data_IF_515632866880
#
_entry.id   IF_515632866880
#
_cell.length_a   1.000
_cell.length_b   1.000
_cell.length_c   1.000
_cell.angle_alpha   90.00
_cell.angle_beta   90.00
_cell.angle_gamma   90.00
#
_symmetry.space_group_name_H-M   'P 1'
#
loop_
_entity.id
_entity.type
_entity.pdbx_description
1 polymer ?
#
# COMPACT_ATOMS: atom_id res chain seq x y z
N UNK A 1 -5.41 26.27 -9.50
CA UNK A 1 -6.18 24.63 -9.86
C UNK A 1 -6.62 23.81 -8.72
N UNK A 2 -7.68 23.77 -8.64
CA UNK A 2 -7.58 23.14 -7.77
C UNK A 2 -6.89 21.42 -7.29
N UNK A 3 -7.10 21.36 -6.40
CA UNK A 3 -5.96 20.32 -5.27
C UNK A 3 -6.31 18.81 -6.32
N UNK A 4 -7.55 18.44 -6.62
CA UNK A 4 -7.48 17.28 -7.76
C UNK A 4 -6.72 17.36 -8.98
N UNK A 5 -7.16 17.93 -9.57
CA UNK A 5 -6.58 18.44 -10.95
C UNK A 5 -4.67 18.57 -10.72
N UNK A 6 -4.26 19.22 -9.77
CA UNK A 6 -3.09 19.00 -9.51
C UNK A 6 -2.31 18.07 -9.06
N UNK A 7 -3.26 16.54 -8.53
CA UNK A 7 -2.50 15.86 -8.02
C UNK A 7 -2.83 14.78 -9.27
N UNK A 8 -3.49 15.00 -10.40
CA UNK A 8 -3.09 14.62 -11.53
C UNK A 8 -2.45 14.93 -12.35
N UNK A 9 -2.04 16.03 -12.07
CA UNK A 9 -1.09 16.64 -12.97
C UNK A 9 0.23 15.99 -12.46
N UNK A 10 0.51 15.77 -11.37
CA UNK A 10 1.92 15.28 -10.66
C UNK A 10 1.47 13.68 -10.67
N UNK A 11 1.02 13.30 -10.78
CA UNK A 11 1.15 11.84 -11.04
C UNK A 11 1.16 11.26 -13.06
N UNK A 12 0.97 12.42 -13.65
CA UNK A 12 1.11 12.36 -15.27
C UNK A 12 2.33 12.43 -14.97
N UNK A 13 3.23 13.70 -14.70
CA UNK A 13 4.40 13.68 -14.39
C UNK A 13 5.03 12.75 -13.94
N UNK A 14 4.78 11.92 -12.96
CA UNK A 14 5.68 10.71 -12.81
C UNK A 14 5.35 9.64 -13.66
N UNK A 15 4.66 9.52 -14.18
CA UNK A 15 4.52 8.54 -15.27
C UNK A 15 5.20 8.91 -16.66
N UNK A 16 5.63 10.20 -17.25
CA UNK A 16 6.30 10.67 -18.27
C UNK A 16 7.55 10.75 -17.62
N UNK A 17 7.95 10.66 -16.15
CA UNK A 17 9.32 10.40 -15.90
C UNK A 17 9.65 9.06 -15.58
N UNK A 18 8.98 8.30 -15.25
CA UNK A 18 9.37 6.69 -15.48
C UNK A 18 9.10 6.35 -17.24
N UNK A 19 8.61 6.72 -17.93
CA UNK A 19 8.64 6.74 -19.57
C UNK A 19 9.44 7.13 -20.26
N UNK A 20 10.54 8.49 -20.07
CA UNK A 20 11.80 9.16 -19.76
C UNK A 20 13.21 8.68 -19.57
N UNK A 21 13.04 7.91 -18.46
CA UNK A 21 14.06 7.52 -17.82
C UNK A 21 14.63 6.09 -17.68
N UNK A 22 15.65 5.71 -18.31
CA UNK A 22 16.19 4.69 -18.99
C UNK A 22 16.04 3.41 -17.25
N UNK A 23 16.76 4.21 -16.12
CA UNK A 23 16.81 3.36 -14.87
C UNK A 23 15.33 3.19 -14.24
N UNK A 24 14.58 3.67 -14.06
CA UNK A 24 12.83 3.74 -13.66
C UNK A 24 12.32 2.70 -14.51
N UNK A 25 12.69 2.34 -15.52
CA UNK A 25 11.75 0.90 -16.46
C UNK A 25 12.75 0.08 -15.99
N UNK A 26 13.87 0.07 -15.82
CA UNK A 26 14.54 -1.11 -15.44
C UNK A 26 13.89 -1.47 -13.87
N UNK A 27 14.00 -0.66 -13.24
CA UNK A 27 13.43 -0.79 -11.85
C UNK A 27 12.03 -1.15 -12.01
N UNK A 28 10.87 -0.94 -13.05
CA UNK A 28 9.89 -1.67 -12.96
C UNK A 28 9.93 -2.61 -13.39
N UNK A 29 10.42 -2.81 -14.21
CA UNK A 29 10.90 -4.68 -14.92
C UNK A 29 11.46 -5.34 -13.60
N UNK A 30 12.62 -4.67 -12.83
CA UNK A 30 13.07 -5.76 -12.17
C UNK A 30 11.78 -6.13 -11.47
N UNK A 31 10.77 -5.16 -10.43
CA UNK A 31 10.49 -5.61 -9.36
C UNK A 31 8.41 -6.15 -9.94
N UNK A 32 8.43 -5.97 -11.43
CA UNK A 32 7.27 -7.03 -11.76
C UNK A 32 7.57 -8.50 -11.91
N UNK A 33 9.06 -8.62 -12.20
CA UNK A 33 9.30 -10.15 -12.56
C UNK A 33 9.91 -10.84 -10.88
N UNK A 34 10.31 -9.89 -10.17
CA UNK A 34 9.71 -10.18 -8.75
C UNK A 34 8.86 -9.96 -7.70
N UNK A 35 7.87 -9.94 -8.23
CA UNK A 35 6.49 -9.81 -7.82
C UNK A 35 6.18 -11.25 -6.88
N UNK A 36 5.72 -10.98 -6.12
CA UNK A 36 5.19 -12.48 -5.47
C UNK A 36 3.88 -12.27 -4.95
N UNK A 37 2.60 -12.72 -5.33
CA UNK A 37 1.36 -12.89 -4.82
C UNK A 37 1.52 -14.24 -3.43
N UNK A 38 1.02 -13.72 -2.19
CA UNK A 38 0.40 -14.67 -0.77
C UNK A 38 -0.87 -14.73 -1.04
N UNK A 39 -1.15 -16.17 -1.87
CA UNK A 39 -2.86 -16.36 -1.64
C UNK A 39 -3.22 -16.56 -0.13
N UNK A 40 -4.50 -16.30 -0.02
CA UNK A 40 -4.92 -16.84 1.59
C UNK A 40 -4.91 -18.48 2.30
N UNK A 41 -5.05 -19.27 1.41
CA UNK A 41 -4.60 -20.47 1.71
C UNK A 41 -3.35 -21.18 1.89
N UNK A 42 -2.15 -19.98 1.40
CA UNK A 42 -0.34 -20.09 0.90
C UNK A 42 -0.13 -20.05 2.57
N UNK A 43 0.62 -20.53 3.32
CA UNK A 43 1.68 -20.31 4.38
C UNK A 43 3.22 -19.77 3.70
N UNK A 44 3.12 -18.55 4.73
CA UNK A 44 4.38 -18.24 4.45
C UNK A 44 5.59 -18.18 5.81
N UNK A 45 6.04 -18.78 4.92
CA UNK A 45 7.41 -19.55 5.30
C UNK A 45 8.04 -18.30 6.13
N UNK A 46 8.47 -18.92 7.71
CA UNK A 46 9.22 -17.77 8.13
C UNK A 46 10.92 -18.18 8.19
N UNK A 47 11.74 -16.81 8.01
CA UNK A 47 13.15 -17.35 8.24
C UNK A 47 12.98 -17.69 9.92
N UNK A 48 14.13 -18.43 10.16
CA UNK A 48 14.64 -18.77 11.66
C UNK A 48 14.09 -17.24 12.52
N UNK A 49 13.99 -17.00 13.86
CA UNK A 49 13.45 -15.91 14.28
C UNK A 49 14.67 -15.43 15.11
N UNK A 50 14.91 -14.09 14.51
CA UNK A 50 16.19 -13.59 14.84
C UNK A 50 16.42 -13.51 16.31
N UNK A 51 17.40 -13.44 17.41
CA UNK A 51 17.43 -13.15 18.90
C UNK A 51 17.05 -11.70 18.88
N UNK A 52 17.29 -10.74 18.21
CA UNK A 52 16.84 -8.80 18.71
C UNK A 52 15.47 -8.80 19.16
N UNK A 53 15.23 -8.24 19.96
CA UNK A 53 13.89 -7.63 20.19
C UNK A 53 13.50 -6.18 18.65
N UNK A 54 11.94 -6.30 18.49
CA UNK A 54 11.63 -5.61 17.69
C UNK A 54 11.73 -4.22 18.14
N UNK A 55 12.16 -3.08 17.82
CA UNK A 55 11.87 -1.56 18.37
C UNK A 55 10.97 -1.09 17.74
N UNK A 56 9.78 -0.53 18.04
CA UNK A 56 8.49 0.01 17.87
C UNK A 56 8.77 1.54 17.87
N UNK A 57 8.59 2.03 16.18
CA UNK A 57 8.88 3.56 16.61
C UNK A 57 7.39 4.21 16.42
N UNK A 58 6.78 5.87 16.70
CA UNK A 58 5.42 6.17 16.29
C UNK A 58 6.16 7.65 15.99
N UNK A 59 5.36 7.68 14.64
CA UNK A 59 5.86 8.85 13.50
C UNK A 59 5.06 9.59 13.45
N UNK A 60 4.37 10.95 13.13
CA UNK A 60 3.87 11.87 12.12
C UNK A 60 4.13 11.59 10.63
N UNK A 61 5.10 11.59 10.73
CA UNK A 61 5.62 11.40 9.07
C UNK A 61 4.67 10.64 8.30
N UNK A 62 4.81 10.81 7.05
CA UNK A 62 3.95 9.60 5.93
C UNK A 62 4.79 8.98 5.83
N UNK A 63 4.62 7.68 4.87
CA UNK A 63 4.82 6.36 4.60
C UNK A 63 6.41 6.61 4.16
N UNK A 64 6.41 6.86 2.59
CA UNK A 64 8.03 7.17 2.08
C UNK A 64 8.46 8.11 3.06
N UNK A 65 8.51 9.20 3.57
CA UNK A 65 8.81 10.53 4.57
C UNK A 65 9.67 9.54 5.60
N UNK A 66 8.89 8.67 6.27
CA UNK A 66 9.80 7.94 7.59
C UNK A 66 10.51 6.76 6.90
N UNK A 67 10.55 6.35 5.45
CA UNK A 67 11.43 5.05 4.82
C UNK A 67 12.42 5.70 4.16
N UNK A 68 12.36 6.76 3.93
CA UNK A 68 13.64 7.61 3.56
C UNK A 68 14.73 7.57 4.19
N UNK A 69 14.75 8.13 5.70
CA UNK A 69 16.00 7.65 6.49
C UNK A 69 16.90 6.48 6.41
N UNK A 70 15.75 5.55 6.79
CA UNK A 70 16.41 3.91 7.08
C UNK A 70 16.65 3.46 5.57
N UNK A 71 16.51 3.58 4.64
CA UNK A 71 16.86 3.51 2.96
C UNK A 71 18.01 3.90 2.49
N UNK A 72 18.47 5.37 3.27
CA UNK A 72 19.48 6.27 2.79
C UNK A 72 20.65 5.78 3.57
N UNK A 73 19.91 5.31 4.67
CA UNK A 73 21.08 4.25 5.06
C UNK A 73 21.82 2.88 4.70
N UNK A 74 20.85 2.08 4.00
CA UNK A 74 21.21 0.58 3.20
C UNK A 74 20.51 -0.07 4.33
N UNK A 75 19.33 0.15 4.49
CA UNK A 75 18.83 -1.16 5.05
C UNK A 75 17.08 -1.04 4.04
N UNK A 76 17.17 -2.84 4.60
CA UNK A 76 15.88 -3.34 3.65
C UNK A 76 14.41 -2.71 4.46
N UNK A 77 14.27 -2.00 3.50
CA UNK A 77 12.41 -1.01 4.75
C UNK A 77 11.79 -1.64 3.58
N UNK A 78 10.79 -2.14 3.97
CA UNK A 78 9.16 -2.46 3.40
C UNK A 78 8.08 -1.50 4.22
N UNK A 79 7.36 -1.34 3.05
CA UNK A 79 6.37 -0.10 3.27
C UNK A 79 4.72 -0.77 2.77
N UNK A 80 4.17 -1.05 3.79
CA UNK A 80 2.84 -1.23 3.51
C UNK A 80 2.09 -0.01 2.93
N UNK A 81 0.94 -0.71 1.83
CA UNK A 81 0.65 -0.02 0.76
C UNK A 81 -1.30 -0.22 1.70
N UNK A 82 -1.87 0.76 1.74
CA UNK A 82 -3.18 0.23 2.15
C UNK A 82 -4.01 0.80 0.79
N UNK A 83 -4.37 -0.74 0.09
CA UNK A 83 -4.44 -1.04 -1.22
C UNK A 83 -6.23 -0.56 -1.43
N UNK A 84 -6.39 -0.19 -2.47
CA UNK A 84 -8.06 -0.69 -3.64
C UNK A 84 -7.40 -2.20 -3.65
N UNK A 85 -9.05 -2.81 -3.26
CA UNK A 85 -9.02 -4.26 -4.11
C UNK A 85 -9.34 -4.51 -5.24
N UNK A 86 -9.96 -3.20 -5.95
CA UNK A 86 -10.41 -3.58 -7.10
C UNK A 86 -9.54 -2.45 -8.53
N UNK A 87 -8.80 -1.47 -8.09
CA UNK A 87 -8.20 -0.56 -8.91
C UNK A 87 -6.83 -0.13 -8.49
N UNK A 88 -5.69 -0.46 -9.69
CA UNK A 88 -3.91 -0.46 -9.39
C UNK A 88 -4.05 1.30 -8.77
N UNK A 89 -3.81 1.23 -7.62
CA UNK A 89 -3.37 2.11 -6.87
C UNK A 89 -4.62 3.45 -6.88
N UNK A 90 -5.94 2.92 -6.41
CA UNK A 90 -6.73 3.60 -6.09
C UNK A 90 -7.45 4.40 -7.08
N UNK A 91 -7.66 5.51 -6.61
CA UNK A 91 -8.00 6.99 -7.42
C UNK A 91 -7.39 7.66 -7.92
N UNK A 92 -5.61 6.97 -8.51
CA UNK A 92 -4.74 8.18 -8.57
C UNK A 92 -4.70 9.15 -9.78
N UNK A 93 -5.27 8.29 -10.83
CA UNK A 93 -5.71 8.83 -12.43
C UNK A 93 -6.87 9.82 -12.24
N UNK A 94 -7.38 9.98 -11.27
CA UNK A 94 -8.70 10.86 -10.82
C UNK A 94 -8.27 11.52 -9.24
N UNK A 95 -6.82 12.06 -9.28
CA UNK A 95 -6.63 12.68 -8.04
C UNK A 95 -7.37 12.67 -6.46
N UNK A 96 -7.43 11.56 -6.07
CA UNK A 96 -7.03 11.02 -4.96
C UNK A 96 -6.34 11.09 -4.04
N UNK A 97 -6.56 11.23 -2.86
CA UNK A 97 -5.29 11.87 -1.88
C UNK A 97 -5.08 10.48 -0.94
N UNK A 98 -5.80 9.70 -1.02
CA UNK A 98 -5.03 8.79 -0.04
C UNK A 98 -3.76 7.83 -0.18
N UNK A 99 -3.36 6.88 0.66
CA UNK A 99 -1.99 6.73 1.07
C UNK A 99 -1.71 5.83 0.23
N UNK A 100 -2.56 4.92 -0.83
CA UNK A 100 -2.16 4.62 -1.68
C UNK A 100 -1.47 5.45 -3.01
N UNK A 101 -2.55 6.46 -3.49
CA UNK A 101 -2.45 7.39 -4.17
C UNK A 101 -1.04 7.95 -4.33
N UNK A 102 -0.92 8.89 -3.24
CA UNK A 102 0.45 9.27 -2.57
C UNK A 102 1.68 8.52 -2.77
N UNK A 103 1.84 7.08 -2.44
CA UNK A 103 2.79 5.94 -2.52
C UNK A 103 2.84 6.47 -4.55
N UNK A 104 1.65 6.15 -5.27
CA UNK A 104 1.55 5.94 -6.66
C UNK A 104 2.50 7.23 -7.44
N UNK A 105 2.08 8.63 -6.68
CA UNK A 105 2.68 9.58 -7.33
C UNK A 105 4.11 9.84 -7.05
N UNK A 106 4.43 9.03 -5.69
CA UNK A 106 6.35 9.26 -5.70
C UNK A 106 6.52 8.47 -6.14
N UNK A 107 6.46 7.45 -6.48
CA UNK A 107 7.42 6.24 -7.05
C UNK A 107 7.02 5.80 -7.89
N UNK A 108 7.64 4.59 -8.68
CA UNK A 108 7.28 3.13 -9.50
C UNK A 108 6.49 2.54 -8.95
N UNK A 109 5.43 2.16 -7.95
CA UNK A 109 4.49 1.54 -7.76
C UNK A 109 3.50 1.42 -8.40
N UNK A 110 3.22 1.98 -9.25
CA UNK A 110 1.87 2.45 -10.35
C UNK A 110 2.06 1.45 -11.08
N UNK A 111 2.98 1.33 -12.19
CA UNK A 111 2.69 0.42 -13.65
C UNK A 111 3.29 -0.73 -12.95
N UNK A 112 4.13 -1.16 -11.44
CA UNK A 112 3.83 -2.57 -11.11
C UNK A 112 2.58 -3.36 -10.54
N UNK A 113 1.67 -2.07 -10.47
CA UNK A 113 0.62 -2.90 -9.83
C UNK A 113 -0.53 -2.77 -11.17
N UNK A 114 -0.43 -1.79 -11.75
CA UNK A 114 -1.63 -1.76 -13.22
C UNK A 114 -0.76 -3.10 -14.55
N UNK A 115 -0.87 -3.76 -14.15
CA UNK A 115 -0.40 -5.14 -15.08
C UNK A 115 -1.41 -6.20 -15.56
N UNK A 116 -1.63 -6.71 -16.97
CA UNK A 116 -2.19 -8.03 -16.84
C UNK A 116 -2.35 -8.65 -15.99
N UNK A 117 -0.94 -9.03 -15.58
CA UNK A 117 -0.44 -10.45 -14.49
C UNK A 117 -1.91 -10.00 -13.09
N UNK A 118 -1.34 -8.79 -12.58
CA UNK A 118 -2.06 -8.52 -11.63
C UNK A 118 -3.67 -8.25 -11.40
N UNK A 119 -4.23 -7.38 -12.64
CA UNK A 119 -5.56 -7.46 -13.46
C UNK A 119 -6.49 -8.63 -13.19
N UNK A 120 -5.34 -9.93 -13.84
CA UNK A 120 -6.30 -11.21 -13.56
C UNK A 120 -5.95 -11.73 -12.19
N UNK A 121 -5.07 -12.25 -11.09
CA UNK A 121 -4.52 -12.67 -10.24
C UNK A 121 -5.08 -11.91 -9.13
N UNK A 122 -5.31 -10.37 -8.74
CA UNK A 122 -5.37 -9.90 -8.08
C UNK A 122 -6.77 -8.81 -7.45
N UNK A 123 -6.91 -7.98 -9.06
CA UNK A 123 -7.94 -6.84 -9.13
C UNK A 123 -9.06 -7.80 -9.48
N UNK A 124 -9.30 -8.17 -10.44
CA UNK A 124 -10.28 -9.11 -11.41
C UNK A 124 -11.15 -10.44 -10.54
N UNK A 125 -10.58 -11.00 -9.54
CA UNK A 125 -11.02 -12.39 -8.17
C UNK A 125 -11.51 -11.15 -7.61
N UNK A 126 -11.24 -9.89 -6.36
CA UNK A 126 -11.88 -9.37 -5.89
C UNK A 126 -13.32 -8.29 -6.27
N UNK A 127 -13.18 -8.05 -7.62
CA UNK A 127 -14.10 -7.24 -7.89
C UNK A 127 -15.29 -8.37 -8.60
N UNK A 128 -14.97 -9.73 -8.97
CA UNK A 128 -15.91 -10.65 -8.84
C UNK A 128 -16.31 -11.28 -7.96
N UNK A 129 -15.81 -11.54 -7.06
CA UNK A 129 -16.07 -12.06 -5.15
C UNK A 129 -17.45 -11.10 -5.12
N UNK A 130 -17.27 -9.55 -5.24
CA UNK A 130 -18.03 -8.73 -4.84
C UNK A 130 -18.20 -8.23 -3.18
N UNK A 131 -17.04 -9.10 -2.39
CA UNK A 131 -17.43 -9.06 -0.54
C UNK A 131 -16.59 -7.79 -0.59
N UNK A 132 -17.23 -7.17 0.55
CA UNK A 132 -16.66 -5.94 0.65
C UNK A 132 -15.66 -6.04 2.09
N UNK A 133 -15.39 -7.28 2.33
CA UNK A 133 -15.09 -7.67 3.09
C UNK A 133 -13.19 -7.83 2.97
N UNK A 134 -13.28 -8.51 1.52
CA UNK A 134 -12.29 -8.85 0.83
C UNK A 134 -11.98 -10.45 1.37
N UNK A 135 -10.51 -10.46 0.58
CA UNK A 135 -9.80 -12.02 1.11
C UNK A 135 -8.03 -11.34 1.99
N UNK A 136 -7.74 -12.42 2.02
CA UNK A 136 -6.16 -11.93 2.94
C UNK A 136 -4.73 -12.21 1.97
N UNK A 137 -5.39 -12.08 0.80
CA UNK A 137 -4.22 -11.38 -0.52
C UNK A 137 -3.28 -10.69 -0.32
N UNK A 138 -2.03 -10.80 -0.37
CA UNK A 138 -0.95 -9.67 -0.07
C UNK A 138 -0.31 -9.77 -1.64
N UNK A 139 0.31 -8.71 -2.15
CA UNK A 139 1.07 -8.71 -3.13
C UNK A 139 2.38 -7.98 -2.54
N UNK A 140 3.47 -8.90 -2.53
CA UNK A 140 4.73 -7.97 -2.08
C UNK A 140 5.45 -7.28 -3.81
N UNK A 141 5.55 -6.67 -3.67
CA UNK A 141 6.15 -5.87 -5.00
C UNK A 141 8.01 -5.09 -4.35
N UNK A 142 9.12 -6.12 -4.66
CA UNK A 142 10.26 -6.00 -4.60
C UNK A 142 10.90 -4.60 -5.57
N UNK A 143 11.89 -3.48 -4.64
CA UNK A 143 12.28 -2.46 -5.45
C UNK A 143 12.19 -1.34 -6.00
N UNK A 144 10.53 -1.16 -5.33
CA UNK A 144 10.30 0.19 -5.60
C UNK A 144 10.84 1.56 -5.17
N UNK A 145 11.40 2.29 -6.51
CA UNK A 145 12.13 4.16 -6.63
C UNK A 145 11.03 4.83 -6.41
N UNK A 146 11.32 5.13 -5.23
CA UNK A 146 10.88 6.45 -4.74
C UNK A 146 11.48 7.69 -5.48
N UNK A 147 11.12 8.68 -6.36
CA UNK A 147 12.14 9.57 -7.32
C UNK A 147 11.00 11.00 -6.66
N UNK A 148 10.35 11.30 -5.98
CA UNK A 148 9.61 12.24 -5.73
C UNK A 148 9.42 12.22 -4.09
N UNK A 149 9.11 13.67 -3.36
CA UNK A 149 9.08 13.90 -2.13
C UNK A 149 7.64 13.52 -1.60
N UNK A 150 7.63 12.65 -0.65
CA UNK A 150 6.57 12.43 -0.18
C UNK A 150 5.29 13.55 1.19
N UNK A 151 5.34 14.68 0.21
CA UNK A 151 4.62 15.68 1.01
C UNK A 151 2.99 15.83 0.22
N UNK A 152 2.39 17.16 0.67
CA UNK A 152 1.02 17.52 0.26
C UNK A 152 1.57 18.09 -1.81
N UNK A 153 2.34 18.72 -1.47
CA UNK A 153 2.98 18.98 -2.89
C UNK A 153 3.92 18.08 -3.35
N UNK A 154 3.93 16.89 -4.19
CA UNK A 154 5.04 15.58 -4.36
C UNK A 154 6.35 16.75 -5.44
N UNK A 155 7.86 16.44 -5.27
CA UNK A 155 8.42 17.16 -5.77
C UNK A 155 9.16 16.03 -5.94
N UNK A 156 9.84 16.29 -7.57
CA UNK A 156 11.15 15.27 -7.74
C UNK A 156 12.41 15.73 -7.27
N UNK A 157 12.35 14.46 -6.59
CA UNK A 157 14.08 14.64 -6.65
C UNK A 157 15.08 14.60 -7.63
N UNK A 158 16.21 15.12 -7.22
CA UNK A 158 17.55 14.52 -7.85
C UNK A 158 17.80 13.08 -7.76
N UNK A 159 18.83 12.77 -8.86
CA UNK A 159 18.52 10.95 -9.04
C UNK A 159 19.83 10.59 -7.80
N UNK A 160 20.41 11.31 -7.37
CA UNK A 160 21.08 10.80 -6.16
C UNK A 160 20.31 10.54 -4.93
N UNK A 161 19.42 11.42 -4.75
CA UNK A 161 18.57 11.38 -3.68
C UNK A 161 16.99 10.21 -4.46
N UNK A 162 17.01 9.43 -4.54
CA UNK A 162 16.48 8.61 -5.31
C UNK A 162 16.70 7.06 -4.28
N UNK A 163 15.76 6.50 -3.75
CA UNK A 163 16.06 5.36 -2.89
C UNK A 163 15.45 4.17 -3.16
N UNK A 164 15.24 2.87 -2.41
CA UNK A 164 14.43 1.50 -2.84
C UNK A 164 13.77 1.25 -1.72
N UNK A 165 12.83 1.10 -2.02
CA UNK A 165 12.30 0.63 -0.86
C UNK A 165 11.42 -0.89 -1.62
N UNK A 166 11.00 -1.58 -0.82
CA UNK A 166 9.73 -2.94 -0.70
C UNK A 166 8.17 -2.48 -0.17
N UNK A 167 7.18 -3.02 -0.91
CA UNK A 167 5.99 -2.79 -0.82
C UNK A 167 5.72 -4.07 -0.66
N UNK A 168 4.27 -4.04 0.28
CA UNK A 168 3.29 -4.82 0.92
C UNK A 168 1.99 -4.13 0.40
N UNK A 169 1.60 -4.89 -0.31
CA UNK A 169 0.19 -4.18 -1.03
C UNK A 169 -1.01 -5.53 -0.37
N UNK A 170 -1.60 -4.65 0.48
CA UNK A 170 -2.72 -5.24 1.46
C UNK A 170 -3.87 -4.36 1.38
N UNK A 171 -5.06 -5.23 1.62
CA UNK A 171 -6.61 -4.93 1.40
C UNK A 171 -7.41 -4.58 2.80
N UNK A 172 -8.14 -3.40 3.49
CA UNK A 172 -8.41 -3.43 4.70
C UNK A 172 -10.12 -3.60 3.83
N UNK A 173 -10.68 -4.34 5.32
CA UNK A 173 -12.39 -4.34 4.92
C UNK A 173 -12.81 -3.10 4.78
N UNK A 174 -13.52 -3.27 3.82
CA UNK A 174 -14.75 -1.92 3.45
C UNK A 174 -16.17 -1.62 4.07
N UNK A 175 -15.86 -1.15 5.16
CA UNK A 175 -16.66 -1.35 6.00
C UNK A 175 -18.29 0.03 6.31
N UNK A 176 -18.05 0.77 4.85
CA UNK A 176 -18.63 1.69 4.53
C UNK A 176 -20.20 1.57 4.64
N UNK A 177 -21.36 2.76 4.69
CA UNK A 177 -22.53 2.33 4.68
C UNK A 177 -23.02 1.88 3.28
N UNK A 178 -22.06 2.03 2.37
CA UNK A 178 -22.45 1.85 0.85
C UNK A 178 -21.35 1.60 0.49
N UNK A 179 -21.23 0.12 0.45
CA UNK A 179 -19.49 -0.36 0.04
C UNK A 179 -19.06 0.05 -1.80
N UNK A 180 -20.08 -0.21 -2.58
CA UNK A 180 -20.26 -0.18 -4.01
C UNK A 180 -19.94 1.62 -4.40
N UNK A 181 -19.22 1.74 -5.47
CA UNK A 181 -18.96 2.80 -6.18
C UNK A 181 -18.73 2.65 -7.53
N UNK A 182 -18.66 3.54 -8.34
CA UNK A 182 -17.93 3.60 -9.74
C UNK A 182 -17.12 2.51 -10.13
N UNK A 183 -15.90 2.38 -9.48
CA UNK A 183 -14.81 1.30 -9.25
C UNK A 183 -15.04 0.15 -9.01
N UNK A 184 -16.14 -0.03 -8.18
CA UNK A 184 -16.48 -1.51 -7.49
C UNK A 184 -18.00 -1.65 -7.47
N UNK A 185 -18.93 -1.51 -8.47
CA UNK A 185 -20.35 -1.69 -8.71
C UNK A 185 -20.95 -2.91 -7.85
N UNK A 186 -20.13 -4.12 -7.91
CA UNK A 186 -20.47 -5.37 -7.30
C UNK A 186 -20.10 -5.02 -5.75
N UNK A 187 -19.58 -4.82 -5.20
CA UNK A 187 -19.78 -4.43 -3.78
C UNK A 187 -21.23 -3.98 -2.86
N UNK A 188 -22.03 -4.06 -3.35
CA UNK A 188 -23.42 -4.31 -2.95
C UNK A 188 -23.49 -2.66 -2.28
N UNK A 189 -24.77 -2.00 -1.89
CA UNK A 189 -25.35 -0.86 -1.63
C UNK A 189 -25.88 -0.93 -0.32
N UNK A 190 -25.40 -2.60 0.70
CA UNK A 190 -25.77 -2.08 2.49
C UNK A 190 -24.64 -1.95 3.05
N UNK A 191 -24.32 -1.65 3.95
CA UNK A 191 -23.28 -1.70 4.96
C UNK A 191 -23.19 -3.25 5.37
N UNK A 192 -21.51 -3.80 5.30
CA UNK A 192 -21.11 -5.45 5.92
C UNK A 192 -22.22 -5.41 7.26
N UNK A 193 -22.75 -6.47 7.52
CA UNK A 193 -22.56 -6.45 9.49
C UNK A 193 -21.28 -7.48 10.04
N UNK A 194 -20.28 -7.07 10.74
CA UNK A 194 -19.34 -7.69 10.98
C UNK A 194 -19.87 -7.68 12.71
N UNK A 195 -18.92 -8.46 13.57
CA UNK A 195 -19.08 -7.89 14.97
C UNK A 195 -17.67 -7.48 15.25
N UNK A 196 -17.22 -6.81 16.58
CA UNK A 196 -16.25 -6.22 16.64
C UNK A 196 -15.20 -7.30 16.57
N UNK A 197 -15.66 -8.70 17.21
CA UNK A 197 -14.59 -10.02 17.70
C UNK A 197 -14.11 -10.08 15.96
N UNK A 198 -15.23 -10.73 15.47
CA UNK A 198 -14.83 -10.79 14.17
C UNK A 198 -13.92 -10.10 13.12
N UNK A 199 -14.29 -8.49 13.18
CA UNK A 199 -13.23 -7.57 12.64
C UNK A 199 -11.97 -7.62 13.30
N UNK A 200 -11.89 -7.82 14.43
CA UNK A 200 -10.95 -7.84 15.03
C UNK A 200 -9.36 -8.78 14.85
N UNK A 201 -9.77 -10.11 14.92
CA UNK A 201 -9.90 -11.10 14.58
C UNK A 201 -9.31 -11.02 12.85
N UNK A 202 -10.26 -10.87 11.83
CA UNK A 202 -10.03 -10.28 10.72
C UNK A 202 -8.63 -9.41 10.44
N UNK A 203 -8.73 -8.45 11.57
CA UNK A 203 -7.40 -7.45 11.15
C UNK A 203 -6.39 -8.06 11.55
N UNK A 204 -6.20 -9.12 12.66
CA UNK A 204 -5.06 -9.26 13.49
C UNK A 204 -4.58 -10.61 12.48
N UNK A 205 -5.70 -11.46 11.34
CA UNK A 205 -4.89 -12.40 10.69
C UNK A 205 -4.08 -11.65 9.32
N UNK A 206 -5.06 -10.21 8.91
CA UNK A 206 -4.05 -9.75 7.84
C UNK A 206 -2.77 -9.20 8.19
N UNK A 207 -3.10 -8.54 9.52
CA UNK A 207 -1.26 -7.81 10.06
C UNK A 207 -0.30 -9.07 10.17
N UNK A 208 -0.74 -10.06 10.57
CA UNK A 208 0.14 -11.05 10.91
C UNK A 208 0.48 -11.91 9.59
N UNK A 209 -0.05 -11.91 8.53
CA UNK A 209 0.58 -12.30 7.33
C UNK A 209 1.17 -10.84 6.29
N UNK A 210 1.18 -9.88 6.97
CA UNK A 210 1.99 -8.85 6.49
C UNK A 210 3.22 -9.15 7.12
N UNK A 211 3.22 -9.38 8.59
CA UNK A 211 4.96 -9.72 9.22
C UNK A 211 5.36 -10.71 8.51
N UNK A 212 4.65 -11.96 8.23
CA UNK A 212 5.40 -12.80 7.66
C UNK A 212 5.99 -12.92 6.11
N UNK A 213 4.83 -12.04 5.44
CA UNK A 213 5.72 -11.68 4.33
C UNK A 213 7.02 -10.70 3.79
N UNK A 214 6.63 -9.35 5.21
CA UNK A 214 7.60 -8.69 5.39
C UNK A 214 9.43 -9.40 5.82
N UNK A 215 9.06 -9.92 6.87
CA UNK A 215 9.78 -10.92 7.29
C UNK A 215 10.57 -12.12 6.65
N UNK A 216 9.97 -12.88 5.92
CA UNK A 216 10.30 -13.41 4.51
C UNK A 216 11.09 -13.33 3.39
N UNK A 217 10.87 -11.84 3.17
CA UNK A 217 11.87 -11.23 2.58
C UNK A 217 12.32 -10.15 2.49
N UNK A 218 12.77 -10.70 3.99
CA UNK A 218 14.54 -9.70 4.59
C UNK A 218 14.31 -8.29 5.11
N UNK A 219 12.85 -7.96 4.87
CA UNK A 219 12.82 -6.80 5.70
C UNK A 219 13.41 -6.46 7.23
N UNK A 220 14.25 -5.79 7.38
CA UNK A 220 14.37 -4.88 8.23
C UNK A 220 13.85 -4.03 9.10
N UNK A 221 13.15 -3.08 8.37
CA UNK A 221 12.43 -2.26 9.19
C UNK A 221 11.17 -2.22 7.98
N UNK A 222 9.74 -2.37 9.02
CA UNK A 222 8.63 -2.17 8.24
C UNK A 222 7.80 -0.97 8.67
N UNK A 223 7.60 -0.33 7.63
CA UNK A 223 6.66 1.09 8.04
C UNK A 223 5.28 0.73 7.61
N UNK A 224 4.71 0.99 8.85
CA UNK A 224 2.95 1.17 8.86
C UNK A 224 2.63 2.05 9.10
N UNK A 225 1.23 1.93 9.31
CA UNK A 225 0.63 2.98 9.60
C UNK A 225 -0.96 3.11 10.32
N UNK A 226 -2.22 3.81 10.04
CA UNK A 226 -3.83 3.74 10.41
C UNK A 226 -4.11 2.56 9.46
N UNK A 227 -3.65 1.37 9.06
CA UNK A 227 -4.12 1.24 8.04
C UNK A 227 -5.88 0.34 8.25
N UNK A 228 -6.73 0.45 7.12
CA UNK A 228 -8.10 0.52 7.68
C UNK A 228 -9.23 1.61 7.70
N UNK A 229 -8.20 2.49 8.48
CA UNK A 229 -8.74 3.82 8.67
C UNK A 229 -9.64 4.91 7.65
N UNK A 230 -9.39 4.07 6.40
CA UNK A 230 -10.24 5.34 5.38
C UNK A 230 -11.14 4.58 4.90
N UNK A 231 -10.94 3.08 4.55
CA UNK A 231 -12.69 2.47 4.23
C UNK A 231 -12.98 1.72 5.58
N UNK A 232 -12.36 1.86 6.47
CA UNK A 232 -12.94 1.25 7.98
C UNK A 232 -13.44 2.67 8.29
N UNK A 233 -14.59 3.28 8.21
CA UNK A 233 -15.33 4.24 8.98
C UNK A 233 -15.13 3.91 10.56
N UNK A 234 -14.32 4.13 11.16
CA UNK A 234 -14.10 3.91 12.58
C UNK A 234 -14.98 4.67 13.39
N UNK A 235 -16.29 5.35 12.68
CA UNK A 235 -17.05 6.40 13.36
C UNK A 235 -17.37 6.07 15.09
N UNK A 236 -16.53 4.78 15.70
CA UNK A 236 -17.04 4.49 16.29
C UNK A 236 -15.65 4.03 17.66
N UNK A 237 -14.74 3.84 16.84
CA UNK A 237 -13.25 3.59 18.01
C UNK A 237 -12.47 5.32 17.26
N UNK A 238 -12.97 6.12 18.10
CA UNK A 238 -12.45 6.92 18.65
C UNK A 238 -11.31 6.45 20.04
N UNK A 239 -10.22 6.30 19.11
CA UNK A 239 -8.98 6.06 19.86
C UNK A 239 -8.40 7.04 21.38
N UNK A 240 -8.77 7.01 22.26
CA UNK A 240 -8.44 8.08 23.38
C UNK A 240 -7.39 8.94 22.97
N UNK A 241 -7.74 10.39 21.91
CA UNK A 241 -6.10 10.83 21.67
C UNK A 241 -5.57 11.83 22.97
N UNK A 242 -5.86 11.43 24.19
CA UNK A 242 -5.12 11.46 25.49
C UNK A 242 -3.91 10.40 25.67
N UNK A 243 -2.83 10.52 24.51
CA UNK A 243 -1.67 10.14 25.23
C UNK A 243 -0.20 11.47 24.98
N UNK A 244 -0.54 12.12 25.76
CA UNK A 244 0.23 12.98 26.31
C UNK A 244 1.17 12.50 27.03
N UNK A 245 2.72 12.28 26.66
CA UNK A 245 3.70 11.93 27.15
C UNK A 245 4.65 12.43 26.39
#
# INVERSE_FOLDING_TARGET
>A
MDRRSNNIAIFQDSMDLIKANQKLQQAVQFSIQNQKLYVPSQAIALREPGKSSCKTIVSSKRSFEAASAYAKAGKQVCVLNFASATNPGGGVTRGSTAQEECLCRCSTLYPCLDTETMWHQFYQPHRKAGDPLYNDDLLYTPGVVVFKTDTSAPERMEGKDWYQVDIITCVAPNLRKKPSNAMNPSAGNAPVKISEKALYELQMQRLERVFQAAASNGAEVLILGAFGCGAVSYTHLTLPTNSRV
#
